data_IF_822988522115
#
_entry.id   IF_822988522115
#
_cell.length_a   1.000
_cell.length_b   1.000
_cell.length_c   1.000
_cell.angle_alpha   90.00
_cell.angle_beta   90.00
_cell.angle_gamma   90.00
#
_symmetry.space_group_name_H-M   'P 1'
#
loop_
_entity.id
_entity.type
_entity.pdbx_description
1 polymer ?
#
# COMPACT_ATOMS: atom_id res chain seq x y z
N UNK A 23 22.21 12.30 22.20
CA UNK A 23 21.48 11.69 21.05
C UNK A 23 20.72 12.72 20.22
N UNK A 24 20.55 12.44 18.93
CA UNK A 24 19.85 13.35 18.02
C UNK A 24 18.33 13.32 18.19
N UNK A 25 17.69 14.43 17.84
CA UNK A 25 16.24 14.51 17.84
C UNK A 25 15.73 14.87 16.44
N UNK A 26 14.80 14.07 15.94
CA UNK A 26 14.25 14.26 14.60
C UNK A 26 12.73 14.42 14.64
N UNK A 27 12.26 15.50 14.04
CA UNK A 27 10.83 15.82 14.01
C UNK A 27 10.29 15.78 12.61
N UNK A 28 8.99 15.99 12.47
CA UNK A 28 8.35 15.92 11.16
C UNK A 28 8.04 17.31 10.64
N UNK A 29 8.78 17.73 9.61
CA UNK A 29 8.67 19.09 9.08
C UNK A 29 7.39 19.36 8.31
N UNK A 30 6.85 18.33 7.66
CA UNK A 30 5.62 18.48 6.90
C UNK A 30 4.67 17.30 7.13
N UNK A 31 3.37 17.55 7.01
CA UNK A 31 2.37 16.48 7.11
C UNK A 31 2.56 15.45 6.00
N UNK A 32 2.18 14.21 6.29
CA UNK A 32 2.40 13.09 5.38
C UNK A 32 1.82 13.29 3.98
N UNK A 33 2.45 12.66 2.99
CA UNK A 33 1.90 12.55 1.64
C UNK A 33 0.85 11.44 1.65
N UNK A 34 -0.28 11.69 1.00
CA UNK A 34 -1.40 10.75 1.02
C UNK A 34 -1.89 10.36 -0.36
N UNK A 35 -2.20 9.07 -0.51
CA UNK A 35 -2.81 8.55 -1.72
C UNK A 35 -4.14 7.90 -1.35
N UNK A 36 -5.22 8.40 -1.94
CA UNK A 36 -6.50 7.70 -1.90
C UNK A 36 -6.50 6.64 -3.01
N UNK A 37 -6.62 5.38 -2.62
CA UNK A 37 -6.43 4.26 -3.55
C UNK A 37 -7.69 3.84 -4.26
N UNK A 38 -8.54 4.80 -4.61
CA UNK A 38 -9.82 4.53 -5.28
C UNK A 38 -9.62 3.84 -6.63
N UNK A 39 -10.25 2.67 -6.78
CA UNK A 39 -10.12 1.86 -8.00
C UNK A 39 -11.46 1.65 -8.66
N UNK A 40 -12.54 1.95 -7.94
CA UNK A 40 -13.90 1.74 -8.45
C UNK A 40 -14.33 0.28 -8.47
N UNK A 41 -15.19 -0.05 -9.44
CA UNK A 41 -15.81 -1.37 -9.53
C UNK A 41 -14.97 -2.33 -10.37
N UNK A 42 -14.78 -3.55 -9.86
CA UNK A 42 -13.95 -4.56 -10.54
C UNK A 42 -14.67 -5.92 -10.61
N UNK A 43 -14.71 -6.50 -11.81
CA UNK A 43 -15.36 -7.80 -12.04
C UNK A 43 -14.33 -8.90 -12.28
N UNK A 44 -14.33 -9.91 -11.40
CA UNK A 44 -13.37 -11.02 -11.48
C UNK A 44 -13.83 -12.08 -12.47
N UNK A 45 -12.97 -12.40 -13.44
CA UNK A 45 -13.25 -13.46 -14.40
C UNK A 45 -12.96 -14.83 -13.79
N UNK A 46 -13.86 -15.81 -14.02
CA UNK A 46 -13.65 -17.16 -13.51
C UNK A 46 -12.44 -17.85 -14.17
N UNK A 47 -12.12 -17.45 -15.40
CA UNK A 47 -11.03 -18.05 -16.17
C UNK A 47 -9.64 -17.63 -15.70
N UNK A 48 -9.58 -16.55 -14.93
CA UNK A 48 -8.33 -16.00 -14.43
C UNK A 48 -7.67 -16.98 -13.45
N UNK A 49 -6.44 -17.44 -13.77
CA UNK A 49 -5.75 -18.44 -12.95
C UNK A 49 -5.32 -17.89 -11.59
N UNK A 50 -5.14 -18.78 -10.62
CA UNK A 50 -4.76 -18.39 -9.27
C UNK A 50 -3.38 -17.73 -9.26
N UNK A 51 -3.25 -16.68 -8.45
CA UNK A 51 -2.00 -15.94 -8.35
C UNK A 51 -1.87 -14.77 -9.30
N UNK A 52 -2.63 -14.78 -10.39
CA UNK A 52 -2.55 -13.72 -11.40
C UNK A 52 -3.25 -12.43 -10.96
N UNK A 53 -2.92 -11.32 -11.63
CA UNK A 53 -3.47 -10.01 -11.29
C UNK A 53 -4.89 -9.84 -11.83
N UNK A 54 -5.80 -9.45 -10.95
CA UNK A 54 -7.17 -9.14 -11.33
C UNK A 54 -7.24 -7.71 -11.82
N UNK A 55 -6.70 -6.79 -11.02
CA UNK A 55 -6.63 -5.38 -11.36
C UNK A 55 -5.44 -4.71 -10.68
N UNK A 56 -4.91 -3.67 -11.32
CA UNK A 56 -3.77 -2.93 -10.80
C UNK A 56 -3.98 -1.42 -10.99
N UNK A 57 -3.43 -0.63 -10.07
CA UNK A 57 -3.46 0.83 -10.21
C UNK A 57 -2.18 1.48 -9.68
N UNK A 58 -1.70 2.49 -10.40
CA UNK A 58 -0.44 3.15 -10.07
C UNK A 58 -0.60 4.66 -9.94
N UNK A 59 -0.18 5.19 -8.79
CA UNK A 59 -0.11 6.63 -8.58
C UNK A 59 1.32 7.08 -8.54
N UNK A 60 1.58 8.25 -9.10
CA UNK A 60 2.93 8.82 -9.08
C UNK A 60 3.00 10.01 -8.13
N UNK A 61 4.16 10.21 -7.52
CA UNK A 61 4.44 11.41 -6.75
C UNK A 61 5.62 12.09 -7.39
N UNK A 62 5.45 13.37 -7.75
CA UNK A 62 6.53 14.12 -8.40
C UNK A 62 7.73 14.29 -7.47
N UNK A 63 8.93 14.32 -8.04
CA UNK A 63 10.13 14.53 -7.23
C UNK A 63 10.08 15.94 -6.63
N UNK A 64 10.26 16.00 -5.32
CA UNK A 64 9.86 17.18 -4.56
C UNK A 64 10.99 17.78 -3.74
N UNK A 65 10.90 19.08 -3.50
CA UNK A 65 11.85 19.77 -2.63
C UNK A 65 11.43 19.77 -1.16
N UNK A 66 10.21 19.33 -0.89
CA UNK A 66 9.63 19.34 0.45
C UNK A 66 10.37 18.39 1.39
N UNK A 67 10.60 18.86 2.62
CA UNK A 67 11.30 18.10 3.65
C UNK A 67 10.28 17.54 4.64
N UNK A 68 10.25 16.22 4.79
CA UNK A 68 9.29 15.56 5.67
C UNK A 68 9.90 15.26 7.03
N UNK A 69 11.20 14.96 7.06
CA UNK A 69 11.91 14.72 8.32
C UNK A 69 13.16 15.60 8.41
N UNK A 70 13.33 16.26 9.55
CA UNK A 70 14.45 17.16 9.82
C UNK A 70 15.04 16.87 11.19
N UNK A 71 16.37 16.88 11.28
CA UNK A 71 17.08 16.64 12.54
C UNK A 71 18.03 17.79 12.87
N UNK A 72 18.64 17.72 14.06
CA UNK A 72 19.63 18.70 14.50
C UNK A 72 21.05 18.30 14.11
N UNK A 73 21.35 17.01 14.24
CA UNK A 73 22.64 16.45 13.84
C UNK A 73 22.48 15.70 12.53
N UNK A 74 23.59 15.18 12.02
CA UNK A 74 23.54 14.20 10.96
C UNK A 74 23.14 12.87 11.60
N UNK A 75 21.97 12.36 11.21
CA UNK A 75 21.37 11.20 11.86
C UNK A 75 21.18 10.05 10.88
N UNK A 76 21.40 8.84 11.38
CA UNK A 76 21.12 7.61 10.62
C UNK A 76 19.74 7.05 10.98
N UNK A 77 18.82 7.10 10.02
CA UNK A 77 17.42 6.74 10.27
C UNK A 77 16.95 5.48 9.55
N UNK A 78 16.11 4.71 10.24
CA UNK A 78 15.49 3.51 9.68
C UNK A 78 13.99 3.75 9.47
N UNK A 79 13.57 3.78 8.21
CA UNK A 79 12.16 3.97 7.86
C UNK A 79 11.49 2.64 7.53
N UNK A 80 10.38 2.37 8.21
CA UNK A 80 9.63 1.12 8.02
C UNK A 80 8.44 1.29 7.08
N UNK A 81 8.29 0.35 6.15
CA UNK A 81 7.11 0.26 5.29
C UNK A 81 6.14 -0.73 5.92
N UNK A 82 5.00 -0.21 6.39
CA UNK A 82 4.05 -1.00 7.17
C UNK A 82 2.67 -1.10 6.53
N UNK A 83 2.10 -2.30 6.58
CA UNK A 83 0.70 -2.51 6.28
C UNK A 83 -0.03 -2.50 7.62
N UNK A 84 -0.97 -1.57 7.76
CA UNK A 84 -1.60 -1.31 9.06
C UNK A 84 -3.10 -1.58 9.10
N UNK A 85 -3.69 -1.91 7.94
CA UNK A 85 -5.13 -2.14 7.83
C UNK A 85 -5.59 -3.38 8.58
N UNK A 86 -6.65 -3.22 9.37
CA UNK A 86 -7.23 -4.32 10.14
C UNK A 86 -7.96 -5.29 9.21
N UNK A 87 -7.88 -6.58 9.53
CA UNK A 87 -8.54 -7.61 8.73
C UNK A 87 -7.71 -8.10 7.57
N UNK A 88 -6.45 -7.68 7.53
CA UNK A 88 -5.51 -8.12 6.51
C UNK A 88 -4.42 -8.96 7.12
N UNK A 89 -4.30 -10.20 6.65
CA UNK A 89 -3.24 -11.09 7.10
C UNK A 89 -2.28 -11.33 5.95
N UNK A 90 -0.99 -11.24 6.24
CA UNK A 90 0.05 -11.44 5.24
C UNK A 90 0.18 -12.92 4.89
N UNK A 91 0.03 -13.23 3.61
CA UNK A 91 0.29 -14.57 3.09
C UNK A 91 1.66 -14.62 2.43
N UNK A 92 1.83 -15.54 1.49
CA UNK A 92 3.10 -15.70 0.77
C UNK A 92 3.36 -14.55 -0.21
N UNK A 93 4.63 -14.35 -0.55
CA UNK A 93 5.05 -13.34 -1.54
C UNK A 93 4.51 -11.94 -1.29
N UNK A 94 4.39 -11.58 -0.01
CA UNK A 94 3.90 -10.27 0.43
C UNK A 94 2.52 -9.91 -0.14
N UNK A 95 1.66 -10.92 -0.22
CA UNK A 95 0.27 -10.75 -0.64
C UNK A 95 -0.61 -10.86 0.60
N UNK A 96 -1.50 -9.88 0.78
CA UNK A 96 -2.35 -9.82 1.96
C UNK A 96 -3.77 -10.26 1.65
N UNK A 97 -4.23 -11.29 2.35
CA UNK A 97 -5.59 -11.79 2.20
C UNK A 97 -6.61 -10.82 2.82
N UNK A 98 -7.86 -10.93 2.39
CA UNK A 98 -8.91 -10.01 2.81
C UNK A 98 -10.09 -10.70 3.51
N UNK A 99 -11.04 -9.88 3.98
CA UNK A 99 -12.35 -10.34 4.42
C UNK A 99 -13.17 -10.88 3.24
N UNK A 100 -12.78 -10.50 2.02
CA UNK A 100 -13.35 -11.07 0.80
C UNK A 100 -12.58 -12.34 0.42
N UNK A 101 -13.29 -13.47 0.29
CA UNK A 101 -12.67 -14.77 -0.02
C UNK A 101 -11.90 -14.76 -1.34
N UNK A 102 -10.67 -15.25 -1.29
CA UNK A 102 -9.83 -15.37 -2.48
C UNK A 102 -9.36 -14.06 -3.08
N UNK A 103 -9.34 -13.01 -2.27
CA UNK A 103 -8.91 -11.69 -2.73
C UNK A 103 -7.67 -11.22 -1.98
N UNK A 104 -6.59 -11.00 -2.73
CA UNK A 104 -5.31 -10.57 -2.17
C UNK A 104 -4.91 -9.15 -2.52
N UNK A 105 -4.01 -8.59 -1.72
CA UNK A 105 -3.51 -7.23 -1.94
C UNK A 105 -1.99 -7.17 -1.79
N UNK A 106 -1.34 -6.53 -2.77
CA UNK A 106 0.10 -6.29 -2.71
C UNK A 106 0.41 -4.82 -2.98
N UNK A 107 1.13 -4.20 -2.05
CA UNK A 107 1.50 -2.80 -2.15
C UNK A 107 2.99 -2.69 -2.45
N UNK A 108 3.33 -1.91 -3.47
CA UNK A 108 4.71 -1.75 -3.87
C UNK A 108 5.03 -0.29 -4.20
N UNK A 109 6.31 0.06 -4.09
CA UNK A 109 6.79 1.38 -4.45
C UNK A 109 7.98 1.21 -5.38
N UNK A 110 8.01 2.00 -6.45
CA UNK A 110 9.10 1.92 -7.42
C UNK A 110 9.62 3.30 -7.79
N UNK A 111 10.94 3.44 -7.78
CA UNK A 111 11.61 4.71 -8.07
C UNK A 111 13.04 4.64 -7.61
N UNK A 112 13.51 5.72 -6.99
CA UNK A 112 14.85 5.76 -6.41
C UNK A 112 14.97 4.76 -5.26
N UNK A 113 14.01 4.79 -4.34
CA UNK A 113 13.87 3.76 -3.31
C UNK A 113 12.70 2.85 -3.68
N UNK A 114 12.99 1.57 -3.90
CA UNK A 114 12.00 0.62 -4.38
C UNK A 114 11.81 -0.54 -3.41
N UNK A 115 10.56 -0.80 -3.03
CA UNK A 115 10.25 -1.89 -2.10
C UNK A 115 8.82 -2.38 -2.21
N UNK A 116 8.65 -3.67 -1.92
CA UNK A 116 7.34 -4.29 -1.78
C UNK A 116 7.05 -4.41 -0.28
N UNK A 117 5.89 -3.89 0.14
CA UNK A 117 5.49 -3.89 1.54
C UNK A 117 5.23 -5.32 2.04
N UNK A 118 5.69 -5.65 3.26
CA UNK A 118 6.46 -4.79 4.16
C UNK A 118 7.97 -4.83 3.91
N UNK A 119 8.65 -3.76 4.31
CA UNK A 119 10.11 -3.65 4.21
C UNK A 119 10.59 -2.50 5.10
N UNK A 120 11.90 -2.26 5.10
CA UNK A 120 12.48 -1.13 5.81
C UNK A 120 13.67 -0.56 5.05
N UNK A 121 13.83 0.75 5.12
CA UNK A 121 14.94 1.44 4.46
C UNK A 121 15.78 2.25 5.44
N UNK A 122 17.10 2.16 5.29
CA UNK A 122 18.03 2.90 6.14
C UNK A 122 18.88 3.87 5.33
N UNK A 123 18.98 5.09 5.84
CA UNK A 123 19.83 6.13 5.25
C UNK A 123 20.30 7.12 6.33
N UNK A 124 21.21 8.02 5.96
CA UNK A 124 21.80 8.96 6.91
C UNK A 124 21.75 10.38 6.34
N UNK A 125 21.47 11.35 7.21
CA UNK A 125 21.37 12.75 6.82
C UNK A 125 20.79 13.60 7.93
N UNK A 126 20.50 14.86 7.62
CA UNK A 126 19.92 15.78 8.60
C UNK A 126 18.59 16.32 8.09
N UNK A 127 18.41 16.28 6.77
CA UNK A 127 17.13 16.58 6.12
C UNK A 127 16.73 15.40 5.24
N UNK A 128 15.43 15.15 5.15
CA UNK A 128 14.93 14.00 4.40
C UNK A 128 13.75 14.36 3.51
N UNK A 129 13.92 14.12 2.21
CA UNK A 129 12.85 14.29 1.23
C UNK A 129 12.26 12.93 0.86
N UNK A 130 11.08 12.95 0.25
CA UNK A 130 10.52 11.76 -0.38
C UNK A 130 10.91 11.73 -1.84
N UNK A 131 11.58 10.65 -2.23
CA UNK A 131 12.05 10.46 -3.60
C UNK A 131 10.87 10.23 -4.52
N UNK A 132 10.78 11.04 -5.58
CA UNK A 132 9.76 10.86 -6.61
C UNK A 132 9.67 9.40 -7.01
N UNK A 133 8.46 8.86 -6.97
CA UNK A 133 8.25 7.44 -7.22
C UNK A 133 6.83 7.12 -7.67
N UNK A 134 6.60 5.85 -7.98
CA UNK A 134 5.27 5.33 -8.25
C UNK A 134 4.84 4.46 -7.08
N UNK A 135 3.58 4.56 -6.70
CA UNK A 135 3.00 3.61 -5.75
C UNK A 135 2.00 2.73 -6.49
N UNK A 136 2.10 1.42 -6.28
CA UNK A 136 1.28 0.46 -7.03
C UNK A 136 0.53 -0.53 -6.13
N UNK A 137 -0.79 -0.54 -6.26
CA UNK A 137 -1.66 -1.51 -5.61
C UNK A 137 -2.03 -2.63 -6.58
N UNK A 138 -1.85 -3.87 -6.12
CA UNK A 138 -2.19 -5.04 -6.92
C UNK A 138 -3.30 -5.84 -6.26
N UNK A 139 -4.34 -6.13 -7.03
CA UNK A 139 -5.40 -7.04 -6.58
C UNK A 139 -5.15 -8.43 -7.18
N UNK A 140 -4.92 -9.40 -6.30
CA UNK A 140 -4.51 -10.75 -6.68
C UNK A 140 -5.62 -11.75 -6.41
N UNK A 141 -5.77 -12.73 -7.31
CA UNK A 141 -6.67 -13.86 -7.09
C UNK A 141 -6.00 -14.91 -6.21
N UNK A 142 -6.47 -15.00 -4.96
CA UNK A 142 -5.89 -15.87 -3.92
C UNK A 142 -6.36 -17.32 -4.06
N UNK A 143 -7.64 -17.51 -4.36
CA UNK A 143 -8.24 -18.83 -4.49
C UNK A 143 -8.96 -18.98 -5.84
N UNK A 144 -9.22 -20.22 -6.24
CA UNK A 144 -9.96 -20.52 -7.46
C UNK A 144 -11.42 -20.07 -7.36
N UNK A 145 -11.91 -19.98 -6.12
CA UNK A 145 -13.23 -19.43 -5.84
C UNK A 145 -13.13 -18.06 -5.15
N UNK A 146 -13.68 -17.03 -5.80
CA UNK A 146 -13.60 -15.66 -5.29
C UNK A 146 -14.97 -15.11 -4.88
N UNK A 147 -15.00 -14.41 -3.75
CA UNK A 147 -16.23 -13.80 -3.23
C UNK A 147 -16.43 -12.39 -3.74
N UNK A 148 -17.43 -11.71 -3.19
CA UNK A 148 -17.71 -10.32 -3.54
C UNK A 148 -17.70 -9.44 -2.31
N UNK A 149 -17.73 -8.12 -2.52
CA UNK A 149 -17.75 -7.17 -1.41
C UNK A 149 -17.03 -5.86 -1.68
N UNK A 150 -17.16 -4.93 -0.74
CA UNK A 150 -16.48 -3.63 -0.80
C UNK A 150 -15.47 -3.56 0.34
N UNK A 151 -14.27 -3.07 0.03
CA UNK A 151 -13.20 -2.98 1.02
C UNK A 151 -13.47 -1.91 2.07
N UNK A 152 -12.99 -2.17 3.29
CA UNK A 152 -13.22 -1.28 4.43
C UNK A 152 -12.54 0.07 4.29
N UNK A 153 -13.21 1.11 4.79
CA UNK A 153 -12.66 2.46 4.81
C UNK A 153 -11.51 2.60 5.82
N UNK A 154 -10.58 3.50 5.53
CA UNK A 154 -9.49 3.81 6.46
C UNK A 154 -8.09 3.56 5.93
N UNK A 155 -7.08 3.63 6.83
CA UNK A 155 -5.66 3.46 6.47
C UNK A 155 -5.31 2.04 6.03
N UNK A 156 -4.29 1.92 5.18
CA UNK A 156 -3.81 0.63 4.70
C UNK A 156 -2.29 0.54 4.75
N UNK A 157 -1.64 1.61 4.29
CA UNK A 157 -0.18 1.68 4.24
C UNK A 157 0.35 2.85 5.05
N UNK A 158 1.47 2.62 5.73
CA UNK A 158 2.18 3.66 6.47
C UNK A 158 3.69 3.49 6.35
N UNK A 159 4.34 4.54 5.86
CA UNK A 159 5.79 4.54 5.69
C UNK A 159 6.41 5.72 6.43
N UNK A 160 7.48 5.45 7.17
CA UNK A 160 8.17 6.49 7.92
C UNK A 160 9.14 5.96 8.95
N UNK A 161 9.97 6.85 9.53
CA UNK A 161 10.93 6.49 10.57
C UNK A 161 10.34 6.65 11.97
N UNK A 162 9.44 5.74 12.34
CA UNK A 162 8.75 5.82 13.62
C UNK A 162 7.58 6.80 13.61
N UNK A 163 7.35 7.43 12.46
CA UNK A 163 6.15 8.24 12.22
C UNK A 163 5.84 8.33 10.73
N UNK A 164 4.55 8.36 10.41
CA UNK A 164 4.09 8.28 9.02
C UNK A 164 4.40 9.55 8.24
N UNK A 165 5.15 9.39 7.15
CA UNK A 165 5.39 10.48 6.20
C UNK A 165 4.79 10.16 4.84
N UNK A 166 4.42 8.89 4.66
CA UNK A 166 3.73 8.44 3.45
C UNK A 166 2.62 7.48 3.82
N UNK A 167 1.39 7.88 3.53
CA UNK A 167 0.21 7.10 3.91
C UNK A 167 -0.72 6.84 2.72
N UNK A 168 -1.19 5.60 2.60
CA UNK A 168 -2.19 5.25 1.59
C UNK A 168 -3.43 4.67 2.26
N UNK A 169 -4.60 5.09 1.79
CA UNK A 169 -5.87 4.72 2.41
C UNK A 169 -7.03 4.66 1.42
N UNK A 170 -8.20 4.24 1.92
CA UNK A 170 -9.42 4.17 1.11
C UNK A 170 -10.56 4.93 1.76
N UNK A 171 -11.44 5.47 0.93
CA UNK A 171 -12.71 6.03 1.39
C UNK A 171 -13.76 4.94 1.54
N UNK A 172 -15.03 5.35 1.60
CA UNK A 172 -16.14 4.42 1.49
C UNK A 172 -16.45 4.22 0.01
N UNK A 173 -16.69 2.96 -0.37
CA UNK A 173 -17.02 2.57 -1.76
C UNK A 173 -15.99 3.06 -2.78
N UNK A 174 -14.72 2.79 -2.51
CA UNK A 174 -13.64 3.18 -3.41
C UNK A 174 -13.12 1.98 -4.20
N UNK A 175 -13.23 0.80 -3.60
CA UNK A 175 -12.95 -0.46 -4.30
C UNK A 175 -14.05 -1.49 -4.04
N UNK A 176 -14.81 -1.82 -5.08
CA UNK A 176 -15.82 -2.86 -5.01
C UNK A 176 -15.44 -4.03 -5.92
N UNK A 177 -15.33 -5.22 -5.33
CA UNK A 177 -15.00 -6.43 -6.07
C UNK A 177 -16.24 -7.30 -6.23
N UNK A 178 -16.62 -7.53 -7.49
CA UNK A 178 -17.81 -8.31 -7.81
C UNK A 178 -17.44 -9.48 -8.71
N UNK A 179 -17.32 -10.66 -8.12
CA UNK A 179 -17.13 -11.89 -8.88
C UNK A 179 -18.46 -12.62 -8.99
N UNK A 180 -18.93 -12.88 -10.23
CA UNK A 180 -20.22 -13.54 -10.46
C UNK A 180 -20.23 -14.99 -9.96
N UNK A 181 -21.28 -15.33 -9.20
CA UNK A 181 -21.39 -16.64 -8.57
C UNK A 181 -22.28 -17.61 -9.36
N UNK A 182 -21.93 -18.90 -9.27
CA UNK A 182 -22.71 -19.97 -9.87
C UNK A 182 -23.35 -20.81 -8.77
N UNK A 183 -24.67 -20.71 -8.64
CA UNK A 183 -25.39 -21.41 -7.57
C UNK A 183 -26.23 -22.60 -8.06
N UNK A 184 -26.70 -23.41 -7.11
CA UNK A 184 -27.55 -24.56 -7.40
C UNK A 184 -29.03 -24.19 -7.42
N UNK A 185 -29.82 -25.02 -8.09
CA UNK A 185 -31.25 -24.77 -8.29
C UNK A 185 -32.01 -26.10 -8.32
#
# INVERSE_FOLDING_TARGET
ASWSHPQFEKSGGGGGLVPRGSGSSCWQSNSAYEINMAMGRVVVSPDLPVGSVIATKTWTMPDNNTIYVTCDRNTTLKSDAKVVAAGLVQGANKVYSTAIPGIGLRFSRKGAISMIYPDSYTTTGSSFRLAGSTFTLDIIKTSTTTGSGTLASGPYTEYGPGFTILKTSLNADAITIVSPSCTIL
#
